data_IF_701103687648
#
_entry.id   IF_701103687648
#
_cell.length_a   1.000
_cell.length_b   1.000
_cell.length_c   1.000
_cell.angle_alpha   90.00
_cell.angle_beta   90.00
_cell.angle_gamma   90.00
#
_symmetry.space_group_name_H-M   'P 1'
#
loop_
_entity.id
_entity.type
_entity.pdbx_description
1 polymer ?
#
# COMPACT_ATOMS: atom_id res chain seq x y z
N UNK A 1 10.19 -35.82 27.10
CA UNK A 1 9.56 -35.52 25.73
C UNK A 1 7.90 -35.47 25.50
N UNK A 2 7.00 -34.21 26.31
CA UNK A 2 5.81 -33.94 26.60
C UNK A 2 5.35 -33.27 25.42
N UNK A 3 5.12 -34.32 24.32
CA UNK A 3 4.94 -32.98 23.15
C UNK A 3 3.60 -33.67 22.64
N UNK A 4 2.53 -32.99 21.96
CA UNK A 4 1.08 -33.28 21.54
C UNK A 4 0.98 -33.08 20.41
N UNK A 5 0.85 -34.09 19.61
CA UNK A 5 0.38 -34.18 17.93
C UNK A 5 2.12 -34.52 17.21
N UNK A 6 2.51 -34.00 15.85
CA UNK A 6 3.25 -35.01 14.87
C UNK A 6 4.49 -33.92 14.59
N UNK A 7 5.65 -34.63 14.41
CA UNK A 7 6.90 -33.93 13.99
C UNK A 7 7.56 -32.63 14.85
N UNK A 8 7.12 -32.58 15.87
CA UNK A 8 7.80 -31.72 17.00
C UNK A 8 8.79 -31.59 17.40
N UNK A 9 10.11 -31.49 17.97
CA UNK A 9 11.40 -30.98 17.71
C UNK A 9 11.40 -30.13 19.49
N UNK A 10 12.11 -31.05 20.24
CA UNK A 10 11.96 -30.16 21.62
C UNK A 10 10.99 -30.48 22.51
N UNK A 11 10.37 -29.88 23.51
CA UNK A 11 9.49 -29.89 25.28
C UNK A 11 8.27 -29.25 24.94
N UNK A 12 6.90 -29.96 25.19
CA UNK A 12 5.70 -29.29 26.30
C UNK A 12 5.20 -28.65 24.81
N UNK A 13 5.38 -29.30 23.50
CA UNK A 13 4.71 -28.73 22.55
C UNK A 13 3.46 -29.41 22.21
N UNK A 14 2.11 -28.55 21.82
CA UNK A 14 1.00 -28.72 21.42
C UNK A 14 0.71 -28.16 19.72
N UNK A 15 0.50 -29.25 19.13
CA UNK A 15 0.19 -29.54 17.30
C UNK A 15 1.19 -29.95 16.80
N UNK A 16 1.61 -29.25 15.41
CA UNK A 16 2.43 -30.06 14.70
C UNK A 16 3.64 -29.49 14.50
N UNK A 17 4.60 -29.97 13.91
CA UNK A 17 6.22 -29.51 13.57
C UNK A 17 6.72 -27.98 14.04
N UNK A 18 6.54 -28.13 15.43
CA UNK A 18 6.69 -27.24 15.92
C UNK A 18 8.63 -27.30 16.14
N UNK A 19 9.40 -26.28 16.44
CA UNK A 19 10.62 -26.69 16.67
C UNK A 19 10.68 -25.25 17.91
N UNK A 20 11.29 -26.36 18.96
CA UNK A 20 11.95 -25.27 20.29
C UNK A 20 10.82 -25.95 21.35
N UNK A 21 10.20 -25.69 22.79
CA UNK A 21 9.55 -25.41 23.62
C UNK A 21 8.23 -24.99 24.19
N UNK A 22 7.29 -25.19 24.52
CA UNK A 22 6.22 -24.83 25.05
C UNK A 22 5.32 -24.24 23.67
N UNK A 23 5.37 -24.46 22.64
CA UNK A 23 4.86 -23.83 21.52
C UNK A 23 3.29 -24.66 21.33
N UNK A 24 2.31 -23.67 21.15
CA UNK A 24 0.81 -24.48 21.02
C UNK A 24 0.53 -23.80 19.37
N UNK A 25 -0.01 -24.71 18.61
CA UNK A 25 -0.33 -24.41 17.24
C UNK A 25 0.66 -25.22 16.06
N UNK A 26 1.17 -24.80 15.08
CA UNK A 26 1.41 -25.14 13.65
C UNK A 26 2.59 -24.48 13.34
N UNK A 27 4.00 -25.08 12.85
CA UNK A 27 4.94 -24.82 12.10
C UNK A 27 5.93 -23.51 13.12
N UNK A 28 5.35 -23.43 14.47
CA UNK A 28 6.26 -22.33 15.01
C UNK A 28 7.92 -23.21 15.32
N UNK A 29 8.86 -21.80 15.03
CA UNK A 29 10.58 -21.98 15.63
C UNK A 29 10.46 -21.00 16.46
N UNK A 30 10.93 -21.75 17.29
CA UNK A 30 11.38 -20.84 18.51
C UNK A 30 10.60 -21.17 19.79
N UNK A 31 10.42 -20.53 20.84
CA UNK A 31 9.68 -20.88 22.13
C UNK A 31 8.50 -19.94 22.76
N UNK A 32 7.51 -20.75 23.26
CA UNK A 32 6.25 -19.99 23.55
C UNK A 32 5.19 -19.26 22.60
N UNK A 33 5.50 -20.06 21.56
CA UNK A 33 4.44 -19.05 20.43
C UNK A 33 2.81 -19.91 20.58
N UNK A 34 2.00 -18.87 20.23
CA UNK A 34 0.93 -19.25 20.03
C UNK A 34 0.25 -18.90 18.55
N UNK A 35 0.03 -20.03 18.03
CA UNK A 35 -0.94 -19.76 16.79
C UNK A 35 0.08 -20.28 15.52
N UNK A 36 0.33 -19.99 14.42
CA UNK A 36 0.84 -20.76 13.08
C UNK A 36 2.22 -19.75 12.66
N UNK A 37 3.07 -20.90 12.31
CA UNK A 37 4.35 -19.88 11.31
C UNK A 37 5.13 -18.71 11.98
N UNK A 38 5.19 -18.59 13.37
CA UNK A 38 5.91 -18.23 14.14
C UNK A 38 7.63 -18.31 14.30
N UNK A 39 8.20 -17.06 13.96
CA UNK A 39 9.92 -17.51 14.11
C UNK A 39 9.72 -16.44 15.36
N UNK A 40 11.00 -16.78 16.70
CA UNK A 40 10.97 -16.29 17.73
C UNK A 40 10.76 -16.82 18.73
N UNK A 41 9.80 -15.94 19.67
CA UNK A 41 9.60 -16.86 21.13
C UNK A 41 8.37 -15.58 21.89
N UNK A 42 7.58 -16.23 22.43
CA UNK A 42 6.70 -15.53 22.75
C UNK A 42 5.62 -15.02 22.07
N UNK A 43 5.72 -15.26 20.28
CA UNK A 43 4.84 -14.45 19.90
C UNK A 43 3.28 -15.19 19.78
N UNK A 44 2.05 -14.72 19.83
CA UNK A 44 0.55 -14.98 19.52
C UNK A 44 0.12 -14.40 18.40
N UNK A 45 -0.60 -15.37 17.60
CA UNK A 45 -0.88 -14.93 15.87
C UNK A 45 0.00 -16.31 15.43
N UNK A 46 -0.17 -15.35 13.64
CA UNK A 46 0.61 -15.93 12.98
C UNK A 46 0.91 -15.35 12.04
N UNK A 47 2.26 -16.10 11.44
CA UNK A 47 3.09 -15.87 10.86
C UNK A 47 4.05 -14.63 11.31
N UNK A 48 4.25 -14.01 12.61
CA UNK A 48 5.25 -13.32 13.16
C UNK A 48 6.77 -13.65 13.90
N UNK A 49 7.87 -12.88 13.31
CA UNK A 49 9.12 -12.96 13.35
C UNK A 49 9.96 -12.14 14.38
N UNK A 50 10.23 -12.77 15.22
CA UNK A 50 10.38 -11.77 16.35
C UNK A 50 10.15 -12.12 17.64
N UNK A 51 10.02 -11.91 18.61
CA UNK A 51 10.10 -11.41 20.36
C UNK A 51 8.85 -10.62 20.87
N UNK A 52 7.26 -11.68 21.43
CA UNK A 52 6.22 -10.81 22.33
C UNK A 52 5.37 -9.74 20.83
N UNK A 53 5.09 -10.73 20.10
CA UNK A 53 4.29 -9.64 19.36
C UNK A 53 2.82 -10.28 19.42
N UNK A 54 1.98 -9.84 19.19
CA UNK A 54 0.33 -10.07 19.36
C UNK A 54 -0.10 -9.31 17.84
N UNK A 55 -1.10 -10.45 17.39
CA UNK A 55 -1.63 -10.36 15.59
C UNK A 55 -0.67 -11.23 14.75
N UNK A 56 -0.87 -10.56 13.84
CA UNK A 56 0.06 -11.34 12.35
C UNK A 56 0.35 -10.96 11.64
N UNK A 57 1.93 -11.44 10.96
CA UNK A 57 2.78 -10.65 10.25
C UNK A 57 3.50 -9.67 10.43
N UNK A 58 3.93 -9.70 11.97
CA UNK A 58 4.94 -8.56 12.52
C UNK A 58 6.35 -9.61 12.40
N UNK A 59 6.87 -7.90 12.47
CA UNK A 59 8.63 -7.98 11.93
C UNK A 59 9.09 -7.05 13.05
N UNK A 60 10.30 -7.81 14.16
CA UNK A 60 10.59 -6.89 15.31
C UNK A 60 10.16 -7.43 16.31
N UNK A 61 10.13 -6.83 17.79
CA UNK A 61 9.87 -7.25 19.28
C UNK A 61 8.32 -5.97 19.43
N UNK A 62 7.88 -6.79 20.44
CA UNK A 62 6.46 -6.10 21.35
C UNK A 62 5.41 -5.38 20.66
N UNK A 63 5.56 -5.91 19.29
CA UNK A 63 4.23 -5.30 18.45
C UNK A 63 2.65 -5.69 18.65
N UNK A 64 2.02 -4.98 18.66
CA UNK A 64 0.52 -5.39 18.61
C UNK A 64 -0.62 -4.67 17.62
N UNK A 65 -1.05 -5.67 16.88
CA UNK A 65 -1.69 -5.56 15.47
C UNK A 65 -1.25 -6.22 14.44
N UNK A 66 -1.66 -5.94 13.22
CA UNK A 66 -1.32 -6.57 12.20
C UNK A 66 -0.02 -6.04 11.35
N UNK A 67 1.07 -6.96 10.79
CA UNK A 67 1.70 -6.30 9.52
C UNK A 67 2.59 -5.47 10.13
N UNK A 68 2.67 -5.06 11.28
CA UNK A 68 4.01 -4.33 11.67
C UNK A 68 5.49 -4.29 11.94
N UNK A 69 6.14 -3.64 11.49
CA UNK A 69 7.87 -3.68 11.00
C UNK A 69 8.28 -3.10 12.55
N UNK A 70 9.28 -3.37 13.21
CA UNK A 70 9.84 -2.38 14.21
C UNK A 70 9.79 -3.13 15.60
N UNK A 71 9.71 -1.92 16.67
CA UNK A 71 9.63 -2.21 18.31
C UNK A 71 8.26 -1.46 18.54
N UNK A 72 7.56 -2.72 19.73
CA UNK A 72 6.42 -1.44 20.36
C UNK A 72 5.39 -0.94 19.24
N UNK A 73 4.78 -1.31 18.30
CA UNK A 73 3.87 -0.30 17.76
C UNK A 73 2.92 -0.95 17.99
N UNK A 74 1.52 -0.33 18.44
CA UNK A 74 0.28 -0.83 18.59
C UNK A 74 -0.48 -0.16 17.64
N UNK A 75 -1.41 -1.45 16.67
CA UNK A 75 -2.50 -1.06 15.67
C UNK A 75 -1.77 -1.46 14.25
N UNK A 76 -2.09 -1.24 13.30
CA UNK A 76 -1.76 -2.10 11.39
C UNK A 76 -0.20 -0.97 10.71
N UNK A 77 0.06 -1.97 10.02
CA UNK A 77 0.99 -1.63 9.27
C UNK A 77 2.29 -0.35 9.71
N UNK A 78 2.36 -0.84 10.66
CA UNK A 78 3.30 0.67 11.34
C UNK A 78 5.08 0.12 10.73
N UNK A 79 5.95 1.20 10.53
CA UNK A 79 6.97 1.04 10.27
C UNK A 79 7.95 1.81 11.44
N UNK A 80 9.11 1.70 12.06
CA UNK A 80 9.69 2.03 12.99
C UNK A 80 9.01 1.61 14.10
N UNK A 81 9.30 2.41 15.13
CA UNK A 81 9.25 2.06 16.86
C UNK A 81 8.04 3.07 17.68
N UNK A 82 8.13 2.43 18.01
CA UNK A 82 6.88 3.15 19.59
C UNK A 82 5.71 3.98 18.66
N UNK A 83 5.09 3.26 17.68
CA UNK A 83 3.95 4.21 16.90
C UNK A 83 2.86 3.42 17.30
N UNK A 84 2.10 4.35 17.55
CA UNK A 84 0.31 3.94 17.83
C UNK A 84 -0.56 4.90 17.03
N UNK A 85 -1.38 3.64 16.43
CA UNK A 85 -2.65 3.82 15.38
C UNK A 85 -1.78 3.17 14.13
N UNK A 86 -2.00 3.69 13.16
CA UNK A 86 -2.03 3.00 11.54
C UNK A 86 -1.69 3.42 10.67
N UNK A 87 -0.89 2.81 9.51
CA UNK A 87 0.31 3.23 9.01
C UNK A 87 1.24 3.89 9.25
N UNK A 88 1.65 4.61 10.14
CA UNK A 88 2.77 5.11 10.16
C UNK A 88 4.60 4.71 9.77
N UNK A 89 4.92 5.55 9.45
CA UNK A 89 6.68 5.11 9.00
C UNK A 89 7.56 5.96 9.90
N UNK A 90 8.56 5.68 10.99
CA UNK A 90 9.50 6.45 11.60
C UNK A 90 9.08 6.49 13.06
N UNK A 91 9.16 6.86 13.84
CA UNK A 91 9.11 6.99 15.62
C UNK A 91 8.37 7.56 16.55
N UNK A 92 7.53 7.07 17.51
CA UNK A 92 6.59 7.69 18.66
C UNK A 92 5.65 8.36 17.69
N UNK A 93 4.81 8.25 16.93
CA UNK A 93 4.07 8.77 16.24
C UNK A 93 2.42 7.92 16.56
N UNK A 94 1.79 8.96 17.20
CA UNK A 94 0.34 9.00 17.69
C UNK A 94 -1.05 9.30 16.45
N UNK A 95 -2.04 8.79 16.09
CA UNK A 95 -2.65 8.93 15.05
C UNK A 95 -2.46 7.90 13.68
N UNK A 96 -2.44 8.32 12.66
CA UNK A 96 -2.73 7.42 11.53
C UNK A 96 -2.30 8.34 10.14
N UNK A 97 -1.30 7.46 9.42
CA UNK A 97 -0.51 7.42 8.32
C UNK A 97 0.30 9.17 8.19
N UNK A 98 1.42 8.85 9.52
CA UNK A 98 2.31 9.90 9.21
C UNK A 98 3.36 9.11 9.23
N UNK A 99 4.68 10.26 8.51
CA UNK A 99 5.98 9.94 8.30
C UNK A 99 7.12 11.34 8.56
N UNK A 100 7.81 10.47 9.98
CA UNK A 100 8.63 11.54 10.14
C UNK A 100 8.52 10.80 12.07
N UNK A 101 8.94 11.80 12.74
CA UNK A 101 9.17 11.24 14.00
C UNK A 101 7.84 12.10 14.94
N UNK A 102 7.55 11.72 16.07
CA UNK A 102 6.92 12.65 17.20
C UNK A 102 6.02 12.98 16.67
N UNK A 103 5.34 12.91 15.79
CA UNK A 103 3.56 13.49 15.41
C UNK A 103 2.47 12.89 16.57
N UNK A 104 0.98 13.58 16.88
CA UNK A 104 0.22 13.32 17.33
C UNK A 104 -0.90 13.56 16.11
N UNK A 105 -1.03 14.02 15.37
CA UNK A 105 -2.09 13.93 14.33
C UNK A 105 -1.91 13.17 13.50
N UNK A 106 -2.90 13.39 12.48
CA UNK A 106 -3.23 12.44 11.09
C UNK A 106 -2.62 13.29 10.01
N UNK A 107 -1.84 11.81 8.59
CA UNK A 107 -1.99 12.69 7.42
C UNK A 107 -0.40 13.30 8.04
N UNK A 108 0.30 14.02 9.19
CA UNK A 108 1.60 14.30 9.02
C UNK A 108 3.28 14.19 8.64
N UNK A 109 3.74 14.36 7.74
CA UNK A 109 4.97 14.71 7.18
C UNK A 109 6.01 15.55 7.42
N UNK A 110 7.03 14.88 9.17
CA UNK A 110 7.83 16.32 9.50
C UNK A 110 7.82 15.83 11.23
N UNK A 111 8.38 16.59 12.14
CA UNK A 111 8.48 16.16 13.16
C UNK A 111 8.00 17.34 13.81
N UNK A 112 7.53 16.56 15.21
CA UNK A 112 6.96 17.38 16.29
C UNK A 112 5.49 18.03 15.89
N UNK A 113 4.58 17.21 14.70
CA UNK A 113 3.22 18.23 14.40
C UNK A 113 2.19 17.44 15.82
N UNK A 114 1.31 18.54 15.75
CA UNK A 114 0.38 18.14 16.80
C UNK A 114 -1.05 18.23 16.20
N UNK A 115 -1.17 18.90 15.42
CA UNK A 115 -2.44 19.51 14.61
C UNK A 115 -2.71 18.88 13.53
N UNK A 116 -3.76 18.92 12.79
CA UNK A 116 -4.04 18.33 11.42
C UNK A 116 -3.54 18.96 10.46
N UNK A 117 -3.80 18.45 9.29
CA UNK A 117 -2.92 19.20 8.23
C UNK A 117 -4.03 19.56 6.92
N UNK A 118 -4.02 20.74 7.66
CA UNK A 118 -5.32 22.03 6.89
C UNK A 118 -4.49 22.69 5.47
N UNK A 119 -3.42 22.68 4.95
CA UNK A 119 -2.80 22.98 4.04
C UNK A 119 -1.57 21.95 3.25
N UNK A 120 -2.05 21.23 2.06
CA UNK A 120 -1.61 20.44 1.35
C UNK A 120 -0.58 21.25 0.49
N UNK A 121 0.15 20.62 -0.60
CA UNK A 121 0.76 21.04 -1.60
C UNK A 121 -0.08 20.25 -2.89
N UNK A 122 -0.59 21.35 -3.87
CA UNK A 122 -1.30 21.21 -5.34
C UNK A 122 -0.18 22.10 -6.11
N UNK A 123 -0.11 21.29 -7.26
CA UNK A 123 0.96 21.97 -8.02
C UNK A 123 2.16 22.93 -7.53
N UNK A 124 2.83 22.28 -6.31
CA UNK A 124 3.72 22.62 -5.62
C UNK A 124 3.59 24.23 -5.15
N UNK A 125 2.26 24.49 -4.69
CA UNK A 125 2.24 25.48 -4.21
C UNK A 125 0.75 24.95 -2.74
N UNK A 126 0.89 26.01 -1.68
CA UNK A 126 0.00 25.71 -0.35
C UNK A 126 -1.38 25.79 -1.21
N UNK A 127 -1.97 24.65 -0.99
CA UNK A 127 -3.90 24.89 -1.00
C UNK A 127 -4.35 24.56 0.43
N UNK A 128 -5.62 24.97 0.81
CA UNK A 128 -6.17 24.37 1.68
C UNK A 128 -6.97 22.84 1.07
N UNK A 129 -6.90 21.86 2.40
CA UNK A 129 -6.90 20.57 2.13
C UNK A 129 -8.47 20.91 1.66
N UNK A 130 -9.77 21.32 2.49
CA UNK A 130 -11.02 21.49 1.62
C UNK A 130 -11.29 22.09 0.64
N UNK A 131 -10.51 23.02 0.06
CA UNK A 131 -10.74 23.39 -1.26
C UNK A 131 -9.88 22.29 -2.39
N UNK A 132 -8.91 21.59 -2.11
CA UNK A 132 -8.80 20.28 -2.90
C UNK A 132 -10.33 19.30 -2.76
N UNK A 133 -10.36 19.26 -1.42
CA UNK A 133 -11.02 17.83 -1.69
C UNK A 133 -12.80 18.06 -2.35
N UNK A 134 -13.27 19.34 -2.11
CA UNK A 134 -14.54 20.17 -2.55
C UNK A 134 -14.11 20.04 -4.18
N UNK A 135 -12.66 20.24 -4.81
CA UNK A 135 -13.00 20.53 -5.97
C UNK A 135 -13.31 19.02 -7.23
N UNK A 136 -14.00 19.70 -8.41
CA UNK A 136 -14.61 18.35 -8.95
C UNK A 136 -13.15 17.64 -9.79
N UNK A 137 -12.58 15.77 -9.33
CA UNK A 137 -11.82 15.84 -10.27
C UNK A 137 -12.89 14.95 -11.28
N UNK A 138 -12.44 15.16 -12.42
CA UNK A 138 -12.79 14.47 -13.76
C UNK A 138 -12.03 12.95 -13.75
N UNK A 139 -13.43 12.34 -14.15
CA UNK A 139 -12.93 10.44 -14.08
C UNK A 139 -11.58 9.92 -14.86
N UNK A 140 -10.87 10.93 -15.99
CA UNK A 140 -9.80 10.67 -16.60
C UNK A 140 -8.49 10.72 -16.11
N UNK A 141 -8.80 11.10 -15.09
CA UNK A 141 -7.53 11.67 -13.89
C UNK A 141 -7.00 10.09 -13.61
N UNK A 142 -8.26 9.38 -13.24
CA UNK A 142 -8.06 7.92 -13.33
C UNK A 142 -8.29 7.02 -14.08
N UNK A 143 -7.13 6.53 -14.77
CA UNK A 143 -7.25 5.47 -15.72
C UNK A 143 -6.72 4.23 -15.48
N UNK A 144 -7.07 3.35 -16.15
CA UNK A 144 -6.12 2.04 -16.22
C UNK A 144 -4.58 1.54 -17.10
N UNK A 145 -3.50 1.16 -16.71
CA UNK A 145 -2.30 0.94 -17.38
C UNK A 145 -2.35 -0.53 -18.38
N UNK A 146 -3.44 -1.30 -18.21
CA UNK A 146 -4.44 -1.99 -19.21
C UNK A 146 -5.46 -1.96 -19.46
N UNK A 147 -5.60 -2.72 -20.76
CA UNK A 147 -6.65 -2.63 -21.76
C UNK A 147 -7.12 -4.39 -22.19
N UNK A 148 -7.92 -4.46 -22.27
CA UNK A 148 -8.31 -5.59 -23.03
C UNK A 148 -8.27 -5.80 -24.76
N UNK A 149 -7.89 -6.11 -25.62
CA UNK A 149 -8.25 -5.62 -26.83
C UNK A 149 -8.81 -7.10 -27.44
N UNK A 150 -9.97 -7.21 -27.81
CA UNK A 150 -10.76 -7.97 -28.18
C UNK A 150 -10.15 -8.81 -29.72
N UNK A 151 -9.89 -9.94 -29.94
CA UNK A 151 -9.80 -10.48 -31.20
C UNK A 151 -9.67 -9.95 -32.48
N UNK A 152 -10.99 -9.19 -32.73
CA UNK A 152 -11.63 -8.65 -34.25
C UNK A 152 -11.05 -6.63 -33.78
N UNK A 153 -10.29 -6.60 -32.70
CA UNK A 153 -10.09 -5.29 -32.84
C UNK A 153 -8.36 -4.96 -32.71
N UNK A 154 -7.19 -6.16 -32.70
CA UNK A 154 -6.25 -6.85 -32.91
C UNK A 154 -5.80 -6.41 -34.43
N UNK A 155 -4.76 -5.51 -34.48
CA UNK A 155 -3.40 -5.45 -35.66
C UNK A 155 -3.31 -6.75 -35.99
N UNK A 156 -2.62 -6.75 -37.32
CA UNK A 156 -1.78 -8.07 -37.54
C UNK A 156 -0.20 -8.35 -36.86
N UNK A 157 0.19 -6.75 -36.36
CA UNK A 157 1.19 -6.85 -35.59
C UNK A 157 1.23 -7.28 -34.15
N UNK A 158 -0.23 -6.72 -33.81
CA UNK A 158 -0.56 -7.27 -31.98
C UNK A 158 -0.68 -8.85 -32.46
N UNK A 159 -1.44 -9.35 -33.43
CA UNK A 159 -1.51 -10.70 -33.61
C UNK A 159 -0.25 -11.60 -33.59
N UNK A 160 0.84 -10.96 -34.60
CA UNK A 160 2.00 -11.54 -34.66
C UNK A 160 2.92 -11.48 -33.19
N UNK A 161 2.71 -10.73 -32.58
CA UNK A 161 3.12 -10.20 -31.15
C UNK A 161 2.90 -11.49 -29.79
N UNK A 162 1.49 -11.58 -29.98
CA UNK A 162 0.41 -11.75 -29.06
C UNK A 162 -0.16 -13.51 -29.49
N UNK A 163 1.04 -14.27 -30.26
CA UNK A 163 0.24 -15.62 -30.97
C UNK A 163 -0.98 -16.67 -30.18
N UNK A 164 -1.08 -16.26 -28.66
CA UNK A 164 -1.95 -17.29 -27.71
C UNK A 164 -3.42 -16.40 -28.12
N UNK A 165 -3.55 -15.32 -29.05
CA UNK A 165 -5.05 -14.75 -28.39
C UNK A 165 -5.91 -15.63 -29.13
N UNK A 166 -5.75 -16.21 -29.98
CA UNK A 166 -6.49 -17.02 -30.98
C UNK A 166 -7.28 -18.07 -29.65
N UNK A 167 -6.56 -18.47 -29.04
CA UNK A 167 -6.80 -19.62 -27.33
C UNK A 167 -8.09 -18.64 -26.54
N UNK A 168 -7.37 -17.68 -26.38
CA UNK A 168 -7.84 -16.07 -25.33
C UNK A 168 -9.16 -15.26 -25.81
N UNK A 169 -9.09 -15.27 -26.94
CA UNK A 169 -10.44 -14.60 -27.82
C UNK A 169 -9.34 -12.67 -28.31
N UNK A 170 -8.50 -13.01 -27.52
CA UNK A 170 -8.01 -11.58 -27.44
C UNK A 170 -6.61 -11.60 -26.31
N UNK A 171 -6.30 -10.36 -26.20
CA UNK A 171 -5.04 -10.05 -25.23
C UNK A 171 -5.08 -8.71 -23.73
N UNK A 172 -4.09 -9.14 -23.26
CA UNK A 172 -4.04 -7.96 -22.19
C UNK A 172 -2.75 -6.74 -23.16
N UNK A 173 -3.37 -5.63 -23.44
CA UNK A 173 -2.01 -4.86 -23.98
C UNK A 173 -2.21 -4.20 -22.70
N UNK A 174 -1.11 -3.43 -21.90
CA UNK A 174 0.03 -2.85 -21.57
C UNK A 174 -0.07 -1.93 -21.66
N UNK A 175 0.05 -0.25 -21.42
CA UNK A 175 0.46 0.73 -21.62
C UNK A 175 1.77 0.99 -21.14
N UNK A 176 2.43 2.22 -21.16
CA UNK A 176 3.52 3.22 -20.20
C UNK A 176 2.94 4.30 -19.52
N UNK A 177 2.88 4.69 -18.53
CA UNK A 177 2.06 5.46 -17.49
C UNK A 177 1.88 6.75 -18.41
N UNK A 178 2.57 7.42 -19.15
CA UNK A 178 2.12 8.73 -19.99
C UNK A 178 1.48 8.57 -21.10
N UNK A 179 1.63 7.30 -21.70
CA UNK A 179 1.14 6.70 -22.77
C UNK A 179 -0.60 6.86 -22.19
N UNK A 180 -1.26 5.98 -21.29
CA UNK A 180 -2.14 5.61 -20.90
C UNK A 180 -2.82 6.66 -20.34
N UNK A 181 -2.37 8.02 -19.63
CA UNK A 181 -2.79 9.33 -19.46
C UNK A 181 -2.94 9.87 -20.07
N UNK A 182 -2.11 10.15 -21.56
CA UNK A 182 -2.07 10.74 -22.61
C UNK A 182 -3.54 10.33 -22.99
N UNK A 183 -3.61 8.82 -23.51
CA UNK A 183 -4.65 8.48 -24.02
C UNK A 183 -6.11 8.56 -23.14
N UNK A 184 -6.29 9.09 -21.85
CA UNK A 184 -7.39 9.17 -20.83
C UNK A 184 -7.64 10.61 -20.90
N UNK A 185 -6.73 11.76 -21.19
CA UNK A 185 -6.77 12.85 -21.06
C UNK A 185 -7.78 13.10 -22.36
N UNK A 186 -7.29 13.16 -23.38
CA UNK A 186 -7.09 13.17 -25.20
C UNK A 186 -8.81 12.91 -25.38
N UNK A 187 -9.34 11.54 -24.68
CA UNK A 187 -10.27 11.14 -25.62
C UNK A 187 -11.99 11.21 -24.45
N UNK A 188 -10.99 12.58 -23.56
CA UNK A 188 -12.11 13.14 -22.40
C UNK A 188 -12.94 14.37 -23.33
N UNK A 189 -14.05 14.72 -22.40
CA UNK A 189 -15.21 15.20 -22.87
C UNK A 189 -14.02 16.95 -22.73
N UNK A 190 -14.74 17.75 -23.54
CA UNK A 190 -13.88 19.50 -23.30
C UNK A 190 -14.16 19.85 -21.51
N UNK A 191 -15.82 19.41 -21.46
CA UNK A 191 -15.96 19.62 -20.01
C UNK A 191 -15.02 19.16 -18.84
N UNK A 192 -14.73 17.84 -18.77
CA UNK A 192 -13.45 17.07 -17.88
C UNK A 192 -12.22 17.62 -17.98
N UNK A 193 -12.37 18.01 -19.08
CA UNK A 193 -10.55 18.84 -20.15
C UNK A 193 -10.87 20.18 -18.89
N UNK A 194 -11.46 20.97 -18.97
CA UNK A 194 -12.50 22.20 -18.05
C UNK A 194 -12.08 22.27 -16.66
N UNK A 195 -12.40 20.87 -16.20
CA UNK A 195 -12.55 20.48 -14.98
C UNK A 195 -11.14 20.30 -14.33
N UNK A 196 -10.05 19.70 -15.10
CA UNK A 196 -8.75 19.99 -15.01
C UNK A 196 -8.34 21.26 -14.39
N UNK A 197 -8.35 22.01 -15.48
CA UNK A 197 -7.91 23.45 -15.81
C UNK A 197 -8.44 24.16 -14.43
N UNK A 198 -9.46 23.24 -13.68
CA UNK A 198 -10.26 24.73 -12.61
C UNK A 198 -9.77 23.90 -11.25
N UNK A 199 -8.82 22.57 -11.50
CA UNK A 199 -8.02 22.06 -9.98
C UNK A 199 -7.97 23.14 -9.67
N UNK A 200 -7.46 23.33 -7.94
CA UNK A 200 -7.01 24.08 -7.41
C UNK A 200 -5.07 24.14 -7.77
N UNK A 201 -4.72 25.79 -7.62
CA UNK A 201 -3.65 26.07 -7.97
C UNK A 201 -2.79 25.22 -9.75
N UNK A 202 -3.91 25.03 -10.79
CA UNK A 202 -3.60 24.27 -11.69
C UNK A 202 -2.20 25.00 -12.52
N UNK A 203 -1.44 23.81 -12.46
CA UNK A 203 -0.23 24.35 -13.66
C UNK A 203 -0.10 23.42 -14.47
N UNK A 204 0.01 23.68 -16.06
CA UNK A 204 0.05 23.43 -17.14
C UNK A 204 1.25 22.74 -17.51
N UNK A 205 2.45 22.92 -17.33
CA UNK A 205 3.93 22.67 -17.24
C UNK A 205 4.39 21.24 -16.37
N UNK A 206 3.68 21.76 -15.03
CA UNK A 206 3.70 20.00 -14.10
C UNK A 206 3.08 19.25 -14.49
N UNK A 207 1.42 19.90 -14.99
CA UNK A 207 0.65 18.91 -15.52
C UNK A 207 1.36 18.06 -16.86
N UNK A 208 2.06 18.46 -17.46
CA UNK A 208 2.88 17.92 -18.43
C UNK A 208 3.84 17.47 -18.09
N UNK A 209 4.59 17.64 -17.10
CA UNK A 209 5.94 16.90 -16.89
C UNK A 209 5.12 15.16 -16.43
N UNK A 210 4.01 15.44 -15.72
CA UNK A 210 3.71 14.34 -14.69
C UNK A 210 3.00 13.58 -15.72
N UNK A 211 2.01 13.73 -16.03
CA UNK A 211 0.90 13.04 -17.53
C UNK A 211 1.17 13.07 -18.86
N UNK A 212 2.35 13.88 -19.61
CA UNK A 212 2.11 14.02 -20.95
C UNK A 212 1.90 14.69 -21.57
N UNK A 213 0.40 14.90 -20.94
CA UNK A 213 -0.20 16.10 -21.69
C UNK A 213 -0.37 17.61 -21.68
N UNK A 214 0.04 18.29 -22.73
CA UNK A 214 -0.11 19.74 -23.01
C UNK A 214 -1.78 20.18 -22.99
N UNK A 215 -2.60 20.43 -21.92
CA UNK A 215 -3.76 20.96 -22.01
C UNK A 215 -3.54 22.00 -23.06
N UNK A 216 -2.99 23.04 -23.16
CA UNK A 216 -3.13 24.30 -23.92
C UNK A 216 -3.20 23.81 -25.31
N UNK A 217 -2.97 22.79 -25.94
CA UNK A 217 -2.79 22.36 -27.18
C UNK A 217 -4.42 21.31 -27.33
N UNK A 218 -4.98 21.42 -26.28
CA UNK A 218 -6.07 20.35 -26.17
C UNK A 218 -7.85 21.37 -25.75
N UNK A 219 -8.38 21.50 -27.06
CA UNK A 219 -9.53 22.22 -26.49
C UNK A 219 -10.77 22.15 -25.35
#
# INVERSE_FOLDING_TARGET
NCNTGNRNTGNWNTGNRNTGNWNTGNRNTGNRNTGHRNTGNWNTGNCNTGHRNTGDCNTGDCNTGDWNTGYWNTGDCNTGDCNTGNRNTGNRNTGHRNTGNWNTADFSNGFFNTEEVEIINVFDKPCMKSVWDEANKPNCLYFYLTQWIDESEMSDVEKQENPSFSCTGGYLKKYDYKEAFTKSVTEASKEDRDLIRALPNFNNEKFLEISGVDLSQLD
#
